data_IF_403273334611
#
_entry.id   IF_403273334611
#
_cell.length_a   1.000
_cell.length_b   1.000
_cell.length_c   1.000
_cell.angle_alpha   90.00
_cell.angle_beta   90.00
_cell.angle_gamma   90.00
#
_symmetry.space_group_name_H-M   'P 1'
#
loop_
_entity.id
_entity.type
_entity.pdbx_description
1 polymer ?
#
# COMPACT_ATOMS: atom_id res chain seq x y z
N UNK A 1 38.40 -41.96 5.02
CA UNK A 1 38.23 -40.05 5.94
C UNK A 1 38.39 -39.27 5.17
N UNK A 2 38.86 -39.09 4.10
CA UNK A 2 38.84 -38.05 3.21
C UNK A 2 37.81 -37.37 2.24
N UNK A 3 36.84 -38.35 1.66
CA UNK A 3 35.71 -38.19 0.78
C UNK A 3 34.37 -37.51 1.86
N UNK A 4 34.71 -37.27 3.03
CA UNK A 4 33.32 -36.56 3.67
C UNK A 4 33.29 -35.32 4.01
N UNK A 5 34.76 -34.93 4.04
CA UNK A 5 35.14 -33.62 4.40
C UNK A 5 34.73 -32.51 3.27
N UNK A 6 34.95 -33.10 1.96
CA UNK A 6 34.65 -32.58 0.82
C UNK A 6 33.28 -31.99 0.51
N UNK A 7 32.11 -33.21 0.97
CA UNK A 7 30.57 -33.31 0.66
C UNK A 7 29.94 -32.03 1.97
N UNK A 8 30.92 -31.70 3.14
CA UNK A 8 30.33 -30.43 3.90
C UNK A 8 30.88 -29.14 3.11
N UNK A 9 31.83 -29.13 2.50
CA UNK A 9 32.22 -27.56 2.34
C UNK A 9 31.07 -27.27 0.79
N UNK A 10 30.56 -28.53 0.12
CA UNK A 10 29.80 -27.83 -1.01
C UNK A 10 27.80 -27.76 -0.54
N UNK A 11 28.33 -28.16 0.67
CA UNK A 11 27.18 -27.38 1.28
C UNK A 11 26.81 -26.28 1.57
N UNK A 12 27.96 -25.39 1.47
CA UNK A 12 28.06 -23.93 2.06
C UNK A 12 28.12 -22.93 0.79
N UNK A 13 28.03 -24.08 -0.20
CA UNK A 13 27.16 -22.49 -1.59
C UNK A 13 26.08 -22.12 -0.78
N UNK A 14 26.73 -20.96 0.15
CA UNK A 14 25.22 -20.22 0.40
C UNK A 14 24.68 -19.59 -0.33
N UNK A 15 23.32 -20.42 -0.60
CA UNK A 15 22.38 -19.29 -1.27
C UNK A 15 22.73 -17.43 -0.86
N UNK A 16 23.52 -16.95 -0.93
CA UNK A 16 23.13 -15.59 -1.04
C UNK A 16 21.64 -14.94 -1.38
N UNK A 17 20.64 -15.28 -0.53
CA UNK A 17 19.47 -14.82 -0.50
C UNK A 17 19.35 -13.11 -0.91
N UNK A 18 19.52 -13.17 -1.71
CA UNK A 18 19.68 -11.40 -2.78
C UNK A 18 18.30 -11.22 -2.16
N UNK A 19 18.09 -9.80 -1.11
CA UNK A 19 17.15 -9.50 -0.24
C UNK A 19 16.66 -8.36 -1.35
N UNK A 20 15.74 -8.84 -2.42
CA UNK A 20 14.76 -7.50 -3.58
C UNK A 20 14.45 -6.20 -2.46
N UNK A 21 14.74 -5.67 -1.88
CA UNK A 21 14.22 -4.21 -1.20
C UNK A 21 13.93 -2.95 -2.37
N UNK A 22 13.01 -3.03 -2.04
CA UNK A 22 12.19 -1.84 -2.60
C UNK A 22 12.90 -0.16 -1.89
N UNK A 23 14.04 0.25 -2.79
CA UNK A 23 14.66 1.42 -1.90
C UNK A 23 14.21 2.72 -2.53
N UNK A 24 14.23 3.83 -1.37
CA UNK A 24 13.29 5.48 -1.97
C UNK A 24 15.08 6.18 -2.39
N UNK A 25 15.09 6.68 -3.01
CA UNK A 25 16.13 7.34 -3.07
C UNK A 25 17.19 8.54 -1.76
N UNK A 26 18.05 8.22 -1.66
CA UNK A 26 18.86 8.17 -0.86
C UNK A 26 19.50 9.95 -0.60
N UNK A 27 19.82 10.23 -1.70
CA UNK A 27 20.66 12.17 -1.97
C UNK A 27 19.39 13.03 -2.85
N UNK A 28 18.09 12.16 -3.08
CA UNK A 28 16.79 13.27 -3.93
C UNK A 28 15.89 12.87 -3.49
N UNK A 29 15.27 14.21 -3.68
CA UNK A 29 13.42 13.71 -3.69
C UNK A 29 13.23 13.05 -4.37
N UNK A 30 11.98 12.34 -4.02
CA UNK A 30 11.49 11.35 -5.20
C UNK A 30 10.01 12.10 -5.17
N UNK A 31 9.78 12.58 -6.18
CA UNK A 31 8.13 13.31 -6.39
C UNK A 31 7.23 12.73 -6.82
N UNK A 32 6.14 12.00 -6.59
CA UNK A 32 5.22 11.46 -7.20
C UNK A 32 3.79 11.57 -7.42
N UNK A 33 3.33 11.59 -8.36
CA UNK A 33 1.74 12.05 -9.00
C UNK A 33 1.26 11.01 -8.30
N UNK A 34 0.05 11.38 -7.18
CA UNK A 34 -0.51 10.55 -6.55
C UNK A 34 -2.48 10.93 -6.80
N UNK A 35 -3.27 9.52 -7.08
CA UNK A 35 -4.37 9.88 -7.92
C UNK A 35 -5.21 8.79 -6.95
N UNK A 36 -6.08 9.13 -6.17
CA UNK A 36 -7.10 8.21 -5.56
C UNK A 36 -8.62 8.46 -5.81
N UNK A 37 -9.19 7.56 -6.23
CA UNK A 37 -10.95 7.50 -6.21
C UNK A 37 -11.91 6.60 -5.47
N UNK A 38 -12.49 6.98 -5.03
CA UNK A 38 -13.98 6.19 -4.08
C UNK A 38 -14.98 6.65 -4.59
N UNK A 39 -15.61 5.12 -4.90
CA UNK A 39 -17.31 5.26 -5.99
C UNK A 39 -18.14 4.27 -4.76
N UNK A 40 -19.06 4.77 -4.84
CA UNK A 40 -20.14 4.25 -3.88
C UNK A 40 -21.47 3.89 -5.01
N UNK A 41 -22.01 3.08 -4.87
CA UNK A 41 -23.19 2.77 -5.27
C UNK A 41 -23.13 1.56 -6.41
N UNK A 42 -24.34 0.99 -7.20
CA UNK A 42 -24.49 -0.13 -7.70
C UNK A 42 -23.72 -0.54 -8.78
N UNK A 43 -22.77 -1.59 -8.66
CA UNK A 43 -22.03 -1.64 -10.13
C UNK A 43 -22.32 -2.28 -11.89
N UNK A 44 -23.53 -1.05 -12.35
CA UNK A 44 -23.73 -1.56 -13.16
C UNK A 44 -23.78 0.20 -13.91
N UNK A 45 -23.53 0.29 -15.36
CA UNK A 45 -23.75 1.85 -16.06
C UNK A 45 -24.93 2.27 -16.26
N UNK A 46 -25.04 3.45 -16.20
CA UNK A 46 -26.21 4.31 -16.29
C UNK A 46 -26.66 4.52 -15.43
N UNK A 47 -26.36 4.05 -14.32
CA UNK A 47 -27.03 4.41 -12.55
C UNK A 47 -26.31 4.98 -11.93
N UNK A 48 -27.02 5.77 -10.67
CA UNK A 48 -26.01 6.86 -9.91
C UNK A 48 -25.42 6.42 -8.84
N UNK A 49 -24.12 6.88 -8.99
CA UNK A 49 -23.13 7.06 -7.89
C UNK A 49 -22.56 8.16 -7.24
N UNK A 50 -22.31 7.89 -6.32
CA UNK A 50 -21.87 9.09 -5.13
C UNK A 50 -20.54 8.69 -5.55
N UNK A 51 -19.14 9.74 -5.16
CA UNK A 51 -17.76 9.35 -5.05
C UNK A 51 -16.97 10.73 -4.79
N UNK A 52 -15.57 10.67 -4.46
CA UNK A 52 -14.68 11.22 -4.06
C UNK A 52 -13.54 11.23 -4.93
N UNK A 53 -12.52 12.32 -5.34
CA UNK A 53 -11.00 11.88 -6.33
C UNK A 53 -10.18 12.81 -5.56
N UNK A 54 -9.09 12.48 -5.39
CA UNK A 54 -7.80 13.28 -4.95
C UNK A 54 -6.74 12.92 -5.50
N UNK A 55 -6.12 14.12 -5.87
CA UNK A 55 -5.20 14.54 -7.00
C UNK A 55 -4.15 15.25 -6.26
N UNK A 56 -3.04 14.92 -6.10
CA UNK A 56 -1.68 15.67 -5.23
C UNK A 56 -0.10 15.01 -5.98
N UNK A 57 0.62 15.97 -5.58
CA UNK A 57 1.90 15.70 -5.62
C UNK A 57 2.94 14.99 -4.55
N UNK A 58 3.37 13.67 -4.13
CA UNK A 58 3.98 13.76 -2.84
C UNK A 58 4.89 13.86 -2.88
N UNK A 59 5.91 14.55 -1.79
CA UNK A 59 7.42 14.08 -2.28
C UNK A 59 7.79 13.99 -1.12
N UNK A 60 8.99 13.06 -1.12
CA UNK A 60 9.29 11.94 -0.33
C UNK A 60 10.78 11.93 -0.03
N UNK A 61 11.75 12.55 1.24
CA UNK A 61 12.81 12.28 1.02
C UNK A 61 13.13 11.78 2.05
N UNK A 62 15.08 11.33 2.45
CA UNK A 62 15.76 10.77 3.21
C UNK A 62 15.68 12.17 4.67
N UNK A 63 15.11 11.47 5.50
CA UNK A 63 15.84 12.75 6.67
C UNK A 63 16.93 11.97 7.62
N UNK A 64 17.08 10.63 7.98
CA UNK A 64 18.41 9.98 8.68
C UNK A 64 17.92 8.63 7.99
N UNK A 65 18.52 7.61 8.75
CA UNK A 65 18.93 6.20 8.44
C UNK A 65 17.33 5.66 8.65
N UNK A 66 16.70 4.75 7.73
CA UNK A 66 15.13 4.21 7.68
C UNK A 66 14.00 5.26 8.13
N UNK A 67 14.32 6.73 8.17
CA UNK A 67 13.75 7.29 8.34
C UNK A 67 13.90 8.81 7.05
N UNK A 68 11.96 8.90 7.04
CA UNK A 68 12.38 9.75 5.47
C UNK A 68 10.73 11.22 5.88
N UNK A 69 10.95 11.63 4.85
CA UNK A 69 9.96 13.06 5.45
C UNK A 69 9.25 13.03 4.10
N UNK A 70 7.99 13.13 4.24
CA UNK A 70 6.75 12.75 3.44
C UNK A 70 6.23 14.01 2.73
N UNK A 71 5.95 14.91 1.93
CA UNK A 71 4.79 16.16 1.85
C UNK A 71 3.74 16.36 0.81
N UNK A 72 2.70 16.21 1.00
CA UNK A 72 1.73 16.29 -0.02
C UNK A 72 1.72 18.21 -0.62
N UNK A 73 1.30 18.15 -1.39
CA UNK A 73 1.51 19.54 -2.45
C UNK A 73 0.45 19.29 -3.32
N UNK A 74 -0.34 20.68 -3.28
CA UNK A 74 -1.46 20.81 -4.67
C UNK A 74 -2.49 19.80 -4.10
N UNK A 75 -2.68 19.62 -2.95
CA UNK A 75 -4.28 18.45 -2.86
C UNK A 75 -5.57 19.00 -3.46
N UNK A 76 -6.11 18.28 -4.43
CA UNK A 76 -7.15 18.72 -5.11
C UNK A 76 -8.41 17.76 -5.04
N UNK A 77 -9.39 18.00 -4.13
CA UNK A 77 -10.52 17.25 -4.12
C UNK A 77 -11.29 17.24 -5.25
N UNK A 78 -11.86 16.49 -5.83
CA UNK A 78 -13.08 16.62 -6.75
C UNK A 78 -14.41 15.52 -6.23
N UNK A 79 -15.53 16.06 -6.53
CA UNK A 79 -16.61 15.41 -5.90
C UNK A 79 -17.40 14.60 -7.16
N UNK A 80 -18.19 13.60 -7.00
CA UNK A 80 -18.78 12.50 -7.76
C UNK A 80 -20.02 12.59 -7.26
N UNK A 81 -21.36 13.23 -8.33
CA UNK A 81 -22.80 12.32 -7.52
C UNK A 81 -23.52 12.96 -9.10
N UNK A 82 -23.88 11.64 -9.74
CA UNK A 82 -24.51 11.51 -10.93
C UNK A 82 -24.35 10.18 -11.15
N UNK A 83 -24.72 10.27 -12.71
CA UNK A 83 -24.81 8.57 -13.39
C UNK A 83 -23.70 8.20 -13.92
N UNK A 84 -22.94 7.50 -13.75
CA UNK A 84 -21.67 6.22 -13.96
C UNK A 84 -22.06 5.80 -15.44
N UNK A 85 -21.21 5.85 -15.97
CA UNK A 85 -19.27 6.57 -16.44
C UNK A 85 -19.79 8.65 -17.13
N UNK A 86 -21.61 8.89 -16.73
CA UNK A 86 -21.89 10.05 -18.23
C UNK A 86 -21.31 11.19 -17.55
N UNK A 87 -21.77 11.30 -16.16
CA UNK A 87 -21.45 12.61 -15.25
C UNK A 87 -20.11 12.52 -14.75
N UNK A 88 -19.16 14.08 -14.54
CA UNK A 88 -17.76 14.25 -14.81
C UNK A 88 -18.26 14.20 -12.80
N UNK A 89 -16.49 14.14 -12.56
CA UNK A 89 -16.27 14.93 -10.91
C UNK A 89 -15.70 16.61 -11.18
N UNK A 90 -16.66 17.15 -10.49
CA UNK A 90 -16.42 18.42 -9.81
C UNK A 90 -15.76 19.12 -8.92
N UNK A 91 -15.04 19.99 -8.83
CA UNK A 91 -14.05 20.17 -8.18
C UNK A 91 -14.66 20.88 -6.96
N UNK A 92 -13.52 20.50 -5.98
CA UNK A 92 -14.60 21.44 -4.42
C UNK A 92 -13.21 21.95 -3.30
N UNK A 93 -13.48 23.05 -4.13
CA UNK A 93 -12.64 24.42 -3.86
C UNK A 93 -12.25 23.98 -2.09
N UNK A 94 -13.53 24.13 -1.13
CA UNK A 94 -13.79 24.46 -0.16
C UNK A 94 -12.83 23.06 1.02
N UNK A 95 -13.56 21.74 0.09
CA UNK A 95 -12.34 20.23 0.71
C UNK A 95 -11.09 20.46 0.66
N UNK A 96 -10.77 20.76 -0.88
CA UNK A 96 -9.29 20.80 -1.10
C UNK A 96 -8.55 21.73 -0.43
N UNK A 97 -8.91 23.05 0.02
CA UNK A 97 -8.28 24.25 1.03
C UNK A 97 -8.06 23.25 2.39
N UNK A 98 -9.24 22.55 2.80
CA UNK A 98 -9.41 22.00 4.45
C UNK A 98 -7.78 21.38 4.63
N UNK A 99 -7.91 20.22 3.69
CA UNK A 99 -7.10 19.18 3.07
C UNK A 99 -5.12 19.95 3.20
N UNK A 100 -5.18 20.81 2.18
CA UNK A 100 -3.85 21.71 2.00
C UNK A 100 -4.00 22.50 3.12
N UNK A 101 -4.35 23.20 4.06
CA UNK A 101 -4.02 23.17 5.37
C UNK A 101 -3.40 22.16 6.40
N UNK A 102 -3.84 21.58 6.29
CA UNK A 102 -3.29 20.61 7.05
C UNK A 102 -2.09 19.57 6.89
N UNK A 103 -2.08 19.72 5.72
CA UNK A 103 -0.59 18.77 5.11
C UNK A 103 0.19 19.86 4.39
N UNK A 104 0.70 20.96 5.42
CA UNK A 104 1.40 21.79 4.76
C UNK A 104 2.73 21.60 4.98
N UNK A 105 2.66 21.13 6.35
CA UNK A 105 3.77 20.53 7.28
C UNK A 105 4.15 18.88 6.33
N UNK A 106 5.85 18.78 6.53
CA UNK A 106 5.73 17.91 6.17
C UNK A 106 5.65 16.86 7.54
N UNK A 107 5.30 15.39 7.31
CA UNK A 107 5.54 14.28 8.19
C UNK A 107 6.60 12.86 8.01
N UNK A 108 6.66 12.51 9.33
CA UNK A 108 7.96 11.68 9.40
C UNK A 108 7.36 10.33 9.34
N UNK A 109 7.90 9.21 8.49
CA UNK A 109 7.84 8.26 8.62
C UNK A 109 9.01 6.95 8.45
N UNK A 110 9.17 5.97 9.35
CA UNK A 110 9.67 5.11 9.24
C UNK A 110 9.55 4.25 7.86
N UNK A 111 10.69 3.12 7.40
CA UNK A 111 10.73 2.45 6.55
C UNK A 111 11.90 2.02 6.32
N UNK A 112 11.82 1.24 6.01
CA UNK A 112 13.11 -0.20 6.14
C UNK A 112 12.86 -1.59 5.53
N UNK A 113 13.06 -2.00 4.87
CA UNK A 113 13.34 -3.40 3.81
C UNK A 113 11.75 -3.47 3.14
N UNK A 114 10.94 -2.43 2.57
CA UNK A 114 9.65 -2.21 2.04
C UNK A 114 8.47 -2.23 3.15
N UNK A 115 8.66 -2.41 4.60
CA UNK A 115 8.12 -2.07 5.75
C UNK A 115 7.76 -0.29 6.26
N UNK A 116 6.88 0.08 6.05
CA UNK A 116 6.44 0.98 6.99
C UNK A 116 6.86 0.68 8.61
N UNK A 117 7.24 1.33 9.46
CA UNK A 117 7.09 1.36 10.82
C UNK A 117 6.53 2.90 11.24
N UNK A 118 6.66 3.24 12.35
CA UNK A 118 5.70 4.49 12.92
C UNK A 118 5.51 5.65 12.10
N UNK A 119 4.71 6.27 12.04
CA UNK A 119 4.40 7.60 11.39
C UNK A 119 4.32 9.47 12.47
N UNK A 120 4.92 9.99 12.52
CA UNK A 120 5.06 11.16 13.18
C UNK A 120 4.30 12.30 12.43
N UNK A 121 3.33 12.68 12.98
CA UNK A 121 2.62 13.70 12.36
C UNK A 121 2.50 14.93 13.43
N UNK A 122 2.09 16.55 13.11
CA UNK A 122 2.40 17.67 14.18
C UNK A 122 0.35 17.15 14.74
N UNK A 123 0.42 17.78 15.91
CA UNK A 123 -0.96 16.98 16.79
C UNK A 123 -2.15 18.10 15.90
N UNK A 124 -1.95 18.50 15.14
CA UNK A 124 -2.87 19.58 14.42
C UNK A 124 -3.31 19.47 13.21
N UNK A 125 -2.83 17.94 12.90
CA UNK A 125 -3.13 17.01 11.95
C UNK A 125 -4.60 16.21 12.46
N UNK A 126 -5.81 16.53 11.90
CA UNK A 126 -6.87 15.60 11.99
C UNK A 126 -6.52 14.19 12.08
N UNK A 127 -7.23 13.28 12.56
CA UNK A 127 -7.12 11.83 12.44
C UNK A 127 -7.48 11.50 10.64
N UNK A 128 -8.57 11.85 10.23
CA UNK A 128 -9.20 12.28 9.08
C UNK A 128 -7.79 12.04 8.10
N UNK A 129 -6.92 13.30 7.94
CA UNK A 129 -6.04 13.62 7.12
C UNK A 129 -4.75 12.90 7.31
N UNK A 130 -4.74 12.46 8.61
CA UNK A 130 -3.68 11.02 9.04
C UNK A 130 -3.92 9.60 8.44
N UNK A 131 -5.29 9.34 8.27
CA UNK A 131 -5.27 8.07 7.05
C UNK A 131 -5.09 8.48 6.16
N UNK A 132 -5.74 9.44 5.46
CA UNK A 132 -5.03 9.40 3.81
C UNK A 132 -3.90 9.41 3.78
N UNK A 133 -2.83 9.72 5.05
CA UNK A 133 -1.36 9.61 4.86
C UNK A 133 -1.21 8.30 4.72
N UNK A 134 -1.68 7.55 5.93
CA UNK A 134 -1.67 5.98 5.98
C UNK A 134 -2.05 5.76 4.12
N UNK A 135 -3.07 5.77 4.10
CA UNK A 135 -3.40 4.87 2.93
C UNK A 135 -2.49 5.19 1.27
N UNK A 136 -1.59 6.59 1.72
CA UNK A 136 -1.10 7.31 0.45
C UNK A 136 0.38 6.23 1.01
N UNK A 137 0.74 5.98 1.79
CA UNK A 137 2.33 5.16 2.84
C UNK A 137 2.05 3.65 2.08
N UNK A 138 0.46 3.71 2.60
CA UNK A 138 0.80 1.50 2.42
C UNK A 138 0.46 1.26 0.74
N UNK A 139 1.36 2.19 0.02
CA UNK A 139 1.51 1.98 -1.55
C UNK A 139 3.25 1.52 -1.91
N UNK A 140 3.57 2.21 -0.26
CA UNK A 140 5.34 1.59 -0.58
C UNK A 140 5.64 0.47 0.33
N UNK A 141 4.42 -0.14 0.91
CA UNK A 141 4.12 -1.51 1.98
C UNK A 141 4.45 -2.40 1.02
N UNK A 142 5.47 -2.94 0.44
CA UNK A 142 6.11 -4.44 -0.72
C UNK A 142 7.16 -4.74 0.31
N UNK A 143 7.13 -5.96 1.29
CA UNK A 143 8.05 -7.04 1.88
C UNK A 143 8.19 -7.81 0.73
N UNK A 144 8.75 -7.86 -0.57
CA UNK A 144 9.61 -8.94 -1.31
C UNK A 144 10.20 -9.95 -0.84
N UNK A 145 9.72 -11.25 -1.16
CA UNK A 145 10.89 -12.24 -1.01
C UNK A 145 11.48 -12.86 -2.16
N UNK A 146 12.90 -12.78 -2.24
CA UNK A 146 13.67 -12.85 -3.97
C UNK A 146 13.34 -14.41 -3.84
N UNK A 147 13.63 -15.38 -3.14
CA UNK A 147 13.54 -16.89 -3.42
C UNK A 147 12.18 -17.53 -4.48
N UNK A 148 11.23 -16.76 -4.29
CA UNK A 148 9.84 -17.96 -5.10
C UNK A 148 9.05 -16.16 -5.59
N UNK A 149 8.82 -16.87 -6.86
CA UNK A 149 7.83 -15.88 -8.06
C UNK A 149 7.09 -15.58 -7.11
N UNK A 150 6.01 -16.62 -6.62
CA UNK A 150 5.08 -16.71 -6.17
C UNK A 150 4.59 -16.96 -4.28
N UNK A 151 3.90 -16.62 -3.78
CA UNK A 151 3.87 -17.11 -2.61
C UNK A 151 2.86 -15.87 -1.22
N UNK A 152 2.50 -16.60 -0.54
CA UNK A 152 2.12 -15.59 0.60
C UNK A 152 2.42 -15.78 1.82
N UNK A 153 1.60 -14.62 2.54
CA UNK A 153 2.29 -13.86 3.27
C UNK A 153 1.62 -13.37 4.53
N UNK A 154 1.26 -13.48 5.84
CA UNK A 154 0.80 -12.11 6.65
C UNK A 154 1.26 -10.86 6.56
N UNK A 155 0.80 -9.67 6.33
CA UNK A 155 1.38 -8.41 5.84
C UNK A 155 0.13 -7.60 6.53
N UNK A 156 0.99 -6.72 7.57
CA UNK A 156 0.65 -5.38 8.00
C UNK A 156 -0.18 -4.56 6.96
N UNK A 157 -1.30 -3.73 6.86
CA UNK A 157 -1.61 -2.64 6.08
C UNK A 157 -2.60 -1.81 6.65
N UNK A 158 -3.24 -1.09 6.06
CA UNK A 158 -4.06 -0.35 5.74
C UNK A 158 -5.74 -0.58 6.96
N UNK A 159 -5.93 -2.08 6.41
CA UNK A 159 -7.08 -3.17 6.88
C UNK A 159 -6.79 -3.80 8.45
N UNK A 160 -5.05 -3.65 8.87
CA UNK A 160 -5.14 -4.78 9.79
C UNK A 160 -3.86 -5.75 9.46
N UNK A 161 -3.90 -6.75 9.64
CA UNK A 161 -2.96 -7.73 9.61
C UNK A 161 -4.12 -8.75 8.57
N UNK A 162 -3.29 -8.85 7.33
CA UNK A 162 -4.45 -9.72 6.11
C UNK A 162 -3.78 -10.67 5.65
N UNK A 163 -4.08 -11.59 5.44
CA UNK A 163 -3.33 -12.78 3.98
C UNK A 163 -3.08 -11.67 2.49
N UNK A 164 -1.52 -11.85 2.22
CA UNK A 164 -1.36 -11.27 1.09
C UNK A 164 0.23 -12.09 0.66
N UNK A 165 -1.12 -12.14 -1.13
CA UNK A 165 -0.14 -13.40 -2.02
C UNK A 165 0.99 -12.07 -2.76
N UNK A 166 1.61 -12.66 -2.92
CA UNK A 166 2.73 -11.78 -4.20
C UNK A 166 2.94 -12.76 -4.95
N UNK A 167 2.69 -12.28 -6.62
CA UNK A 167 3.58 -12.52 -7.37
C UNK A 167 4.44 -11.63 -8.70
N UNK A 168 5.28 -12.39 -8.83
CA UNK A 168 6.83 -11.62 -9.36
C UNK A 168 7.01 -12.20 -10.93
N UNK A 169 6.59 -11.38 -11.40
CA UNK A 169 7.46 -11.42 -12.74
C UNK A 169 8.74 -10.45 -13.42
N UNK A 170 9.38 -11.27 -13.25
CA UNK A 170 10.93 -10.32 -13.68
C UNK A 170 11.09 -10.78 -15.04
N UNK A 171 11.37 -9.83 -15.74
CA UNK A 171 11.59 -9.72 -17.03
C UNK A 171 13.53 -10.34 -17.38
N UNK A 172 13.60 -10.98 -18.01
CA UNK A 172 14.79 -11.85 -17.85
C UNK A 172 15.54 -11.19 -18.88
N UNK A 173 15.20 -10.25 -19.66
CA UNK A 173 15.99 -9.30 -20.64
C UNK A 173 16.17 -7.51 -20.10
N UNK A 174 15.77 -7.65 -19.02
CA UNK A 174 15.74 -5.98 -18.70
C UNK A 174 15.63 -6.17 -17.10
N UNK A 175 15.64 -4.60 -17.33
CA UNK A 175 16.30 -4.29 -15.09
C UNK A 175 14.77 -4.29 -14.92
N UNK A 176 13.59 -4.49 -15.34
CA UNK A 176 12.54 -3.59 -15.01
C UNK A 176 11.50 -4.94 -14.33
N UNK A 177 11.03 -5.18 -13.25
CA UNK A 177 10.19 -6.39 -12.24
C UNK A 177 8.74 -5.94 -11.94
N UNK A 178 7.87 -6.57 -12.31
CA UNK A 178 6.41 -6.54 -12.31
C UNK A 178 5.93 -7.12 -11.11
N UNK A 179 5.34 -6.83 -10.51
CA UNK A 179 4.91 -6.83 -9.26
C UNK A 179 3.41 -6.96 -8.91
N UNK A 180 2.85 -8.24 -8.70
CA UNK A 180 1.15 -8.03 -8.40
C UNK A 180 1.37 -8.49 -6.71
N UNK A 181 0.68 -7.63 -6.31
CA UNK A 181 0.03 -7.98 -4.82
C UNK A 181 -1.29 -7.91 -4.65
N UNK A 182 -1.59 -8.84 -3.95
CA UNK A 182 -3.38 -9.40 -3.89
C UNK A 182 -3.66 -9.57 -2.26
N UNK A 183 -4.20 -8.36 -1.53
CA UNK A 183 -4.43 -8.53 -0.31
C UNK A 183 -6.09 -9.09 -0.12
N UNK A 184 -6.85 -9.99 0.79
CA UNK A 184 -7.37 -10.65 0.67
C UNK A 184 -7.88 -9.74 2.24
N UNK A 185 -9.16 -9.11 2.48
CA UNK A 185 -9.24 -8.62 3.70
C UNK A 185 -10.89 -9.34 4.05
N UNK A 186 -10.86 -10.46 3.90
CA UNK A 186 -11.81 -11.38 4.58
C UNK A 186 -10.89 -12.49 5.24
N UNK A 187 -9.58 -12.56 5.28
CA UNK A 187 -8.96 -13.41 5.73
C UNK A 187 -7.90 -12.53 6.68
N UNK A 188 -8.09 -12.42 7.41
CA UNK A 188 -7.49 -11.52 8.76
C UNK A 188 -7.14 -12.27 10.18
N UNK A 189 -5.83 -11.66 10.40
CA UNK A 189 -5.52 -11.88 11.88
C UNK A 189 -6.08 -11.00 12.96
N UNK A 190 -5.93 -9.51 12.31
CA UNK A 190 -6.63 -8.84 13.10
C UNK A 190 -7.35 -7.86 12.33
N UNK A 191 -8.81 -7.53 12.40
CA UNK A 191 -8.98 -6.51 11.34
C UNK A 191 -9.70 -4.94 12.24
N UNK A 192 -9.02 -3.80 11.29
CA UNK A 192 -9.48 -2.76 11.94
C UNK A 192 -11.01 -2.54 11.43
N UNK A 193 -11.80 -2.15 12.14
CA UNK A 193 -13.15 -1.77 12.09
C UNK A 193 -14.09 -1.25 12.82
N UNK A 194 -15.08 -0.54 13.14
CA UNK A 194 -15.44 -0.40 14.56
C UNK A 194 -17.28 -0.14 13.74
N UNK A 195 -18.14 -1.27 15.01
CA UNK A 195 -19.64 -1.44 14.27
C UNK A 195 -20.31 -1.05 15.47
N UNK A 196 -21.89 0.02 15.20
CA UNK A 196 -22.47 0.39 16.39
C UNK A 196 -23.57 -0.63 15.73
N UNK A 197 -24.45 -0.54 17.10
CA UNK A 197 -25.69 -0.97 16.83
C UNK A 197 -25.67 -2.64 16.61
N UNK A 198 -24.68 -3.57 17.00
CA UNK A 198 -24.33 -4.49 16.99
C UNK A 198 -24.26 -5.49 18.28
N UNK A 199 -24.63 -4.96 19.49
CA UNK A 199 -24.69 -5.39 20.79
C UNK A 199 -25.63 -6.57 20.93
N UNK A 200 -26.85 -6.68 20.30
CA UNK A 200 -27.31 -8.04 20.01
C UNK A 200 -27.28 -8.98 18.87
N UNK A 201 -26.46 -8.72 18.00
CA UNK A 201 -26.21 -9.53 17.04
C UNK A 201 -25.66 -11.19 17.18
N UNK A 202 -26.18 -11.81 17.20
CA UNK A 202 -25.97 -13.28 17.18
C UNK A 202 -24.91 -13.42 15.91
N UNK A 203 -24.05 -14.51 16.06
CA UNK A 203 -23.08 -14.57 15.04
C UNK A 203 -23.85 -16.04 14.56
N UNK A 204 -24.07 -16.40 13.51
CA UNK A 204 -24.63 -17.39 12.60
C UNK A 204 -23.49 -18.08 11.91
N UNK A 205 -22.44 -18.98 12.26
CA UNK A 205 -21.66 -19.70 11.37
C UNK A 205 -21.91 -20.51 10.19
N UNK A 206 -23.03 -21.38 10.51
CA UNK A 206 -23.39 -21.70 8.81
C UNK A 206 -23.92 -20.73 8.17
N UNK A 207 -24.65 -19.52 8.39
CA UNK A 207 -25.45 -18.52 7.35
C UNK A 207 -24.02 -17.63 6.87
N UNK A 208 -22.64 -18.02 7.51
CA UNK A 208 -21.44 -17.12 6.98
C UNK A 208 -20.40 -18.03 6.35
N UNK A 209 -20.81 -19.23 5.94
CA UNK A 209 -20.45 -20.51 5.60
C UNK A 209 -21.57 -20.64 3.86
N UNK A 210 -22.35 -20.22 4.39
CA UNK A 210 -23.85 -19.72 3.30
C UNK A 210 -23.58 -19.13 2.06
N UNK A 211 -22.77 -17.50 3.15
CA UNK A 211 -22.76 -16.67 2.23
C UNK A 211 -22.39 -15.33 3.26
N UNK A 212 -21.33 -14.46 2.20
CA UNK A 212 -20.85 -13.45 2.87
C UNK A 212 -20.96 -11.91 2.26
N UNK A 213 -21.85 -11.46 3.32
CA UNK A 213 -22.68 -10.30 3.34
C UNK A 213 -21.43 -9.21 2.94
N UNK A 214 -20.16 -9.12 3.08
CA UNK A 214 -19.57 -7.99 3.02
C UNK A 214 -18.12 -9.11 2.18
N UNK A 215 -17.76 -8.60 1.51
CA UNK A 215 -16.04 -9.05 0.49
C UNK A 215 -15.37 -8.19 0.28
N UNK A 216 -14.13 -7.99 0.75
CA UNK A 216 -13.25 -7.26 0.21
C UNK A 216 -11.83 -7.76 -0.27
N UNK A 217 -11.46 -6.86 -1.01
CA UNK A 217 -9.78 -7.18 -1.09
C UNK A 217 -9.20 -6.07 -2.22
N UNK A 218 -7.98 -6.11 -2.34
CA UNK A 218 -7.37 -5.07 -2.88
C UNK A 218 -6.12 -5.76 -3.73
N UNK A 219 -6.07 -5.20 -5.15
CA UNK A 219 -4.75 -5.70 -5.77
C UNK A 219 -3.87 -4.23 -6.33
N UNK A 220 -2.76 -4.58 -5.87
CA UNK A 220 -1.30 -3.26 -6.48
C UNK A 220 -0.93 -3.89 -7.48
N UNK A 221 -0.31 -3.29 -8.17
CA UNK A 221 0.38 -3.47 -9.52
C UNK A 221 1.45 -2.39 -9.41
N UNK A 222 2.86 -3.08 -9.65
CA UNK A 222 4.10 -2.47 -8.99
C UNK A 222 4.98 -2.75 -10.38
N UNK A 223 5.19 -1.72 -11.15
CA UNK A 223 6.37 -1.66 -12.12
C UNK A 223 7.96 -0.71 -11.25
N UNK A 224 8.66 -2.44 -10.86
CA UNK A 224 10.11 -1.79 -10.35
C UNK A 224 10.81 -1.59 -11.22
N UNK A 225 12.14 -0.51 -11.05
CA UNK A 225 13.41 -1.16 -11.98
C UNK A 225 14.43 -1.56 -10.80
N UNK A 226 15.20 -2.64 -10.92
CA UNK A 226 16.42 -3.16 -10.57
C UNK A 226 17.36 -1.94 -10.48
N UNK A 227 17.77 -1.56 -9.34
CA UNK A 227 19.17 -0.53 -9.06
C UNK A 227 20.64 -1.51 -9.09
N UNK A 228 20.31 -2.25 -9.85
CA UNK A 228 22.09 -2.50 -9.86
C UNK A 228 23.06 -2.78 -8.82
N UNK A 229 23.47 -3.00 -8.50
CA UNK A 229 24.65 -3.21 -7.10
C UNK A 229 25.66 -3.22 -8.24
N UNK A 230 26.73 -1.80 -8.73
CA UNK A 230 27.54 -2.12 -9.28
C UNK A 230 28.47 -2.72 -8.07
N UNK A 231 29.05 -3.95 -7.98
CA UNK A 231 29.87 -4.88 -7.29
C UNK A 231 31.54 -3.96 -7.86
N UNK A 232 31.67 -2.91 -6.60
CA UNK A 232 33.21 -2.82 -7.09
C UNK A 232 34.21 -3.43 -6.68
#
# INVERSE_FOLDING_TARGET
MRGIILALLLALAGSENIEIEPVLSESKTSVFSYEAEIKNGIPEIDLPRSGMKLNAKVEISRYAQNTYLMKIRSPEIREFNGLFPKDPFIRSAKLSQVIADQVSKPIKFEYRNGRLGDIHAPDMISELVLNIIRGILNMLQITMKSTQNAYDVQESGIGGVCQTRYVIHANKKGDLMNVVKSTDFNSYLNKVSKSLGVAFVELCPSCREMHRNLRGSATYNYKLKSRGTKVV
#
